data_IF_281582885723
#
_entry.id   IF_281582885723
#
_cell.length_a   1.000
_cell.length_b   1.000
_cell.length_c   1.000
_cell.angle_alpha   90.00
_cell.angle_beta   90.00
_cell.angle_gamma   90.00
#
_symmetry.space_group_name_H-M   'P 1'
#
loop_
_entity.id
_entity.type
_entity.pdbx_description
1 polymer ?
#
# COMPACT_ATOMS: atom_id res chain seq x y z
N UNK A 1 -24.73 -6.94 11.32
CA UNK A 1 -23.98 -6.31 10.14
C UNK A 1 -22.98 -6.02 10.77
N UNK A 2 -21.40 -6.32 10.28
CA UNK A 2 -20.40 -5.55 10.51
C UNK A 2 -20.49 -4.54 9.88
N UNK A 3 -20.04 -3.36 10.72
CA UNK A 3 -19.51 -2.16 9.32
C UNK A 3 -17.89 -2.30 9.34
N UNK A 4 -17.49 -3.19 8.07
CA UNK A 4 -16.50 -2.37 7.82
C UNK A 4 -15.59 -1.49 7.59
N UNK A 5 -15.15 -1.03 8.55
CA UNK A 5 -14.66 0.30 8.46
C UNK A 5 -13.35 0.49 7.36
N UNK A 6 -13.91 1.53 6.21
CA UNK A 6 -12.18 1.29 5.04
C UNK A 6 -12.37 2.36 5.45
N UNK A 7 -11.22 3.24 5.69
CA UNK A 7 -10.79 4.55 5.53
C UNK A 7 -10.70 4.62 3.64
N UNK A 8 -10.79 5.69 3.93
CA UNK A 8 -10.70 6.39 2.39
C UNK A 8 -8.83 6.71 2.07
N UNK A 9 -8.87 6.67 0.94
CA UNK A 9 -7.55 6.97 0.72
C UNK A 9 -6.73 8.03 1.34
N UNK A 10 -7.39 9.29 1.70
CA UNK A 10 -7.70 10.71 2.34
C UNK A 10 -6.95 10.01 3.88
N UNK A 11 -7.92 9.56 4.29
CA UNK A 11 -7.91 8.99 5.55
C UNK A 11 -6.55 7.94 5.73
N UNK A 12 -5.61 7.30 4.51
CA UNK A 12 -4.40 6.98 4.71
C UNK A 12 -3.46 7.67 5.12
N UNK A 13 -3.68 9.04 3.97
CA UNK A 13 -2.58 9.91 3.72
C UNK A 13 -3.03 10.60 5.28
N UNK A 14 -3.84 11.36 5.66
CA UNK A 14 -3.70 11.36 7.60
C UNK A 14 -3.04 10.65 8.64
N UNK A 15 -3.13 9.40 8.01
CA UNK A 15 -2.48 8.23 8.70
C UNK A 15 -0.90 8.28 9.17
N UNK A 16 -0.48 8.40 7.68
CA UNK A 16 0.67 9.04 7.29
C UNK A 16 1.28 9.65 7.80
N UNK A 17 0.89 10.75 7.57
CA UNK A 17 1.24 11.91 8.01
C UNK A 17 1.56 12.65 10.04
N UNK A 18 0.51 12.01 10.47
CA UNK A 18 0.17 11.36 11.96
C UNK A 18 1.28 10.82 12.38
N UNK A 19 1.79 9.56 11.83
CA UNK A 19 1.88 8.55 12.73
C UNK A 19 3.61 7.88 11.86
N UNK A 20 3.98 8.55 10.61
CA UNK A 20 5.19 7.95 10.51
C UNK A 20 6.49 8.40 11.43
N UNK A 21 7.05 7.69 11.28
CA UNK A 21 8.09 7.79 12.30
C UNK A 21 9.40 8.85 11.76
N UNK A 22 9.22 8.89 10.21
CA UNK A 22 10.23 9.82 9.66
C UNK A 22 9.02 10.53 9.21
N UNK A 23 9.36 12.51 9.64
CA UNK A 23 7.98 13.02 9.49
C UNK A 23 7.89 13.69 7.97
N UNK A 24 6.98 13.45 8.11
CA UNK A 24 6.11 13.71 6.79
C UNK A 24 5.87 15.41 6.64
N UNK A 25 6.68 15.50 5.50
CA UNK A 25 6.08 17.14 4.76
C UNK A 25 5.18 16.96 3.99
N UNK A 26 5.14 16.10 2.85
CA UNK A 26 3.40 16.35 2.01
C UNK A 26 3.75 15.21 1.30
N UNK A 27 2.85 14.46 0.70
CA UNK A 27 2.12 12.90 0.06
C UNK A 27 1.11 13.48 -1.08
N UNK A 28 1.56 13.37 -2.02
CA UNK A 28 0.60 13.64 -3.36
C UNK A 28 0.79 12.88 -4.39
N UNK A 29 -0.37 12.80 -5.38
CA UNK A 29 0.26 11.80 -6.56
C UNK A 29 -0.44 12.31 -7.31
N UNK A 30 0.18 11.90 -9.01
CA UNK A 30 -0.26 12.31 -10.00
C UNK A 30 -0.51 11.41 -11.05
N UNK A 31 -1.26 11.35 -12.39
CA UNK A 31 -1.53 10.31 -13.43
C UNK A 31 -0.26 10.50 -14.39
N UNK A 32 0.51 10.22 -14.92
CA UNK A 32 1.31 9.84 -16.29
C UNK A 32 0.51 10.00 -17.37
N UNK A 33 0.67 10.70 -18.69
CA UNK A 33 0.14 10.78 -19.69
C UNK A 33 1.07 10.89 -20.53
N UNK A 34 0.59 10.25 -21.80
CA UNK A 34 1.60 10.61 -22.97
C UNK A 34 1.83 12.19 -22.88
N UNK A 35 3.23 12.46 -23.89
CA UNK A 35 3.56 13.68 -23.67
C UNK A 35 3.96 14.19 -22.48
N UNK A 36 4.41 13.91 -21.37
CA UNK A 36 4.27 13.88 -20.05
C UNK A 36 5.87 13.70 -20.17
N UNK A 37 7.01 14.84 -19.63
CA UNK A 37 8.51 14.26 -19.09
C UNK A 37 8.04 13.53 -17.95
N UNK A 38 8.78 12.06 -17.73
CA UNK A 38 9.14 11.33 -16.86
C UNK A 38 10.12 10.60 -16.77
N UNK A 39 11.28 10.09 -16.16
CA UNK A 39 12.10 9.98 -15.36
C UNK A 39 12.66 9.44 -14.63
N UNK A 40 12.77 8.19 -14.24
CA UNK A 40 13.21 7.74 -12.82
C UNK A 40 15.07 7.58 -13.07
N UNK A 41 15.71 7.91 -11.93
CA UNK A 41 16.85 8.19 -11.98
C UNK A 41 17.40 7.30 -10.74
N UNK A 42 18.55 6.68 -10.71
CA UNK A 42 19.15 6.13 -9.38
C UNK A 42 20.93 6.55 -9.61
N UNK A 43 21.30 7.40 -8.70
CA UNK A 43 22.33 8.17 -8.93
C UNK A 43 23.11 7.89 -7.11
N UNK A 44 24.15 7.05 -7.27
CA UNK A 44 24.86 6.75 -5.78
C UNK A 44 23.85 5.69 -4.85
N UNK A 45 22.83 4.97 -5.29
CA UNK A 45 22.01 4.55 -4.64
C UNK A 45 20.99 5.35 -4.28
N UNK A 46 20.53 6.74 -4.48
CA UNK A 46 20.12 8.05 -4.28
C UNK A 46 18.88 7.45 -5.31
N UNK A 47 17.28 7.76 -4.71
CA UNK A 47 16.47 7.81 -6.19
C UNK A 47 16.01 8.71 -6.33
N UNK A 48 15.63 9.06 -7.53
CA UNK A 48 14.89 10.66 -8.06
C UNK A 48 14.71 10.22 -8.67
N UNK A 49 13.51 11.43 -9.08
CA UNK A 49 12.24 11.52 -10.21
C UNK A 49 12.27 12.54 -11.12
N UNK A 50 12.24 12.96 -12.10
CA UNK A 50 12.14 14.21 -12.72
C UNK A 50 10.36 14.24 -13.36
N UNK A 51 9.44 15.02 -12.64
CA UNK A 51 8.35 14.62 -13.53
C UNK A 51 7.42 16.05 -14.16
N UNK A 52 7.54 16.72 -14.98
CA UNK A 52 6.65 17.47 -15.85
C UNK A 52 5.66 16.94 -16.41
N UNK A 53 4.42 17.58 -16.08
CA UNK A 53 3.27 17.67 -17.08
C UNK A 53 3.26 18.58 -17.80
N UNK A 54 2.85 18.06 -19.07
CA UNK A 54 2.33 18.69 -19.79
C UNK A 54 1.13 20.09 -19.47
N UNK A 55 0.82 21.50 -19.84
CA UNK A 55 -0.23 22.20 -19.34
C UNK A 55 -1.38 21.59 -19.67
N UNK A 56 -2.95 21.26 -19.19
CA UNK A 56 -4.05 20.83 -20.00
C UNK A 56 -4.00 19.64 -20.61
N UNK A 57 -2.80 18.73 -20.29
CA UNK A 57 -2.61 17.42 -21.21
C UNK A 57 -3.78 16.32 -21.06
N UNK A 58 -4.43 16.45 -22.10
CA UNK A 58 -5.72 15.53 -22.67
C UNK A 58 -5.08 13.80 -23.43
N UNK A 59 -4.09 13.41 -23.47
CA UNK A 59 -3.22 12.36 -23.37
C UNK A 59 -3.88 11.34 -22.77
N UNK A 60 -3.34 9.69 -23.44
CA UNK A 60 -4.38 8.90 -22.30
C UNK A 60 -3.21 8.51 -21.45
N UNK A 61 -3.64 7.83 -20.22
CA UNK A 61 -2.85 7.74 -18.96
C UNK A 61 -1.84 6.90 -19.28
N UNK A 62 -1.19 6.73 -19.20
CA UNK A 62 0.03 5.77 -19.56
C UNK A 62 1.13 5.17 -17.97
N UNK A 63 0.41 5.84 -17.34
CA UNK A 63 1.17 5.49 -15.70
C UNK A 63 0.08 6.39 -14.33
N UNK A 64 0.94 6.08 -13.16
CA UNK A 64 0.92 6.83 -11.92
C UNK A 64 2.17 7.20 -11.35
N UNK A 65 1.90 8.36 -10.76
CA UNK A 65 3.13 8.54 -9.56
C UNK A 65 2.66 8.94 -8.05
N UNK A 66 2.94 8.53 -7.22
CA UNK A 66 3.08 8.77 -5.49
C UNK A 66 4.22 9.49 -5.48
N UNK A 67 4.30 10.08 -4.47
CA UNK A 67 5.40 11.27 -4.16
C UNK A 67 5.14 11.24 -2.69
N UNK A 68 5.96 11.03 -1.54
CA UNK A 68 6.04 11.37 -0.42
C UNK A 68 7.46 12.33 0.37
N UNK A 69 7.09 13.13 0.89
CA UNK A 69 8.54 13.94 0.68
C UNK A 69 8.35 14.28 2.38
N UNK A 70 9.81 14.47 2.95
CA UNK A 70 9.90 14.11 4.20
C UNK A 70 10.29 15.74 4.82
N UNK A 71 10.55 15.61 5.54
CA UNK A 71 11.04 17.54 6.23
C UNK A 71 12.88 17.11 6.33
N UNK A 72 12.98 16.43 6.54
CA UNK A 72 14.53 16.29 6.72
C UNK A 72 15.22 16.66 4.80
N UNK A 73 14.43 16.61 4.30
CA UNK A 73 14.84 17.11 2.46
C UNK A 73 14.82 15.98 1.69
N UNK A 74 14.19 14.23 2.34
CA UNK A 74 14.37 12.84 1.60
C UNK A 74 13.12 12.82 0.79
N UNK A 75 13.27 12.42 -0.09
CA UNK A 75 11.87 11.59 -0.52
C UNK A 75 11.59 10.41 -0.92
N UNK A 76 10.62 9.79 -0.58
CA UNK A 76 10.07 8.68 -1.21
C UNK A 76 9.22 8.56 -2.55
N UNK A 77 9.21 7.28 -3.58
CA UNK A 77 8.15 7.35 -4.71
C UNK A 77 7.56 6.01 -4.92
N UNK A 78 6.35 6.02 -5.18
CA UNK A 78 5.99 4.63 -6.45
C UNK A 78 5.53 5.08 -8.01
N UNK A 79 5.66 4.58 -8.77
CA UNK A 79 5.60 4.66 -9.79
C UNK A 79 4.90 3.46 -10.61
N UNK A 80 3.80 3.43 -10.98
CA UNK A 80 3.37 1.97 -11.56
C UNK A 80 2.66 2.46 -13.26
N UNK A 81 2.81 1.74 -14.20
CA UNK A 81 2.64 1.56 -15.48
C UNK A 81 1.01 1.15 -14.98
N UNK A 82 -0.05 1.56 -16.20
CA UNK A 82 -1.10 1.00 -16.41
C UNK A 82 -1.47 -0.31 -16.53
N UNK A 83 -0.54 -0.75 -17.04
CA UNK A 83 -0.56 -2.27 -17.30
C UNK A 83 -0.53 -3.29 -15.57
N UNK A 84 0.56 -2.56 -14.59
CA UNK A 84 0.34 -2.95 -13.02
C UNK A 84 -0.40 -2.28 -12.23
N UNK A 85 -1.69 -1.14 -12.66
CA UNK A 85 -2.53 -0.72 -12.21
C UNK A 85 -3.75 -1.78 -12.71
N UNK A 86 -3.85 -2.58 -13.46
CA UNK A 86 -4.90 -2.76 -14.29
C UNK A 86 -4.46 -4.69 -13.70
N UNK A 87 -3.35 -4.67 -13.20
CA UNK A 87 -3.43 -5.99 -12.96
C UNK A 87 -4.01 -6.35 -11.56
N UNK A 88 -3.39 -5.15 -10.40
CA UNK A 88 -4.22 -4.77 -9.13
C UNK A 88 -5.52 -4.76 -9.17
N UNK A 89 -5.99 -3.58 -10.58
CA UNK A 89 -7.44 -4.03 -10.69
C UNK A 89 -7.96 -5.28 -10.32
N UNK A 90 -7.49 -6.28 -11.45
CA UNK A 90 -8.20 -7.71 -11.56
C UNK A 90 -7.84 -8.40 -10.24
N UNK A 91 -6.83 -8.53 -9.81
CA UNK A 91 -6.94 -9.46 -8.82
C UNK A 91 -7.26 -8.98 -7.43
N UNK A 92 -6.95 -7.84 -6.87
CA UNK A 92 -7.60 -7.08 -5.93
C UNK A 92 -8.69 -6.48 -5.47
N UNK A 93 -9.37 -6.04 -6.96
CA UNK A 93 -10.18 -5.24 -6.82
C UNK A 93 -12.11 -5.64 -6.65
N UNK A 94 -12.65 -5.66 -5.35
CA UNK A 94 -14.12 -6.33 -5.60
C UNK A 94 -14.59 -5.96 -6.37
N UNK A 95 -14.54 -4.82 -7.30
CA UNK A 95 -15.17 -4.28 -7.96
C UNK A 95 -14.55 -3.86 -9.24
N UNK A 96 -13.87 -4.59 -9.54
CA UNK A 96 -13.06 -4.36 -11.16
C UNK A 96 -13.64 -3.37 -11.88
N UNK A 97 -15.06 -4.07 -12.24
CA UNK A 97 -15.94 -3.48 -13.20
C UNK A 97 -16.97 -2.40 -13.32
N UNK A 98 -16.56 -2.14 -11.68
CA UNK A 98 -17.24 -0.83 -11.14
C UNK A 98 -17.21 0.05 -11.90
N UNK A 99 -18.46 1.46 -11.43
CA UNK A 99 -18.59 2.77 -11.97
C UNK A 99 -17.48 3.56 -12.21
N UNK A 100 -16.77 3.25 -10.71
CA UNK A 100 -15.30 4.10 -10.35
C UNK A 100 -14.31 3.75 -11.63
N UNK A 101 -14.00 2.38 -12.01
CA UNK A 101 -13.09 2.30 -12.57
C UNK A 101 -13.48 2.93 -14.04
N UNK A 102 -14.31 2.48 -14.59
CA UNK A 102 -15.00 2.71 -16.05
C UNK A 102 -15.36 4.65 -15.83
N UNK A 103 -15.61 5.22 -14.97
CA UNK A 103 -15.87 6.72 -15.17
C UNK A 103 -14.94 7.54 -14.46
N UNK A 104 -13.99 6.80 -13.70
CA UNK A 104 -13.03 7.81 -12.94
C UNK A 104 -11.91 6.70 -12.79
N UNK A 105 -11.37 6.90 -13.76
CA UNK A 105 -10.13 5.84 -13.72
C UNK A 105 -8.75 6.95 -13.34
N UNK A 106 -8.55 7.47 -14.03
CA UNK A 106 -7.69 8.94 -13.34
C UNK A 106 -7.46 8.81 -11.54
N UNK A 107 -8.88 8.56 -10.90
CA UNK A 107 -8.64 8.73 -10.01
C UNK A 107 -8.34 7.30 -9.00
N UNK A 108 -8.89 5.98 -9.80
CA UNK A 108 -8.80 4.57 -9.24
C UNK A 108 -6.92 4.67 -9.95
N UNK A 109 -6.57 5.15 -10.35
CA UNK A 109 -4.75 5.51 -10.61
C UNK A 109 -3.92 5.83 -9.73
N UNK A 110 -4.69 7.02 -9.09
CA UNK A 110 -4.25 7.68 -7.87
C UNK A 110 -3.82 7.09 -6.77
N UNK A 111 -5.64 6.78 -6.44
CA UNK A 111 -5.60 5.38 -5.14
C UNK A 111 -5.14 4.90 -5.61
N UNK A 112 -4.65 4.08 -5.97
CA UNK A 112 -3.80 2.32 -6.29
C UNK A 112 -2.56 3.19 -6.22
N UNK A 113 -1.69 3.70 -6.54
CA UNK A 113 -0.82 4.20 -6.56
C UNK A 113 -0.33 5.20 -5.04
N UNK A 114 -1.33 5.75 -4.31
CA UNK A 114 -0.95 5.99 -3.37
C UNK A 114 -1.14 5.15 -2.41
N UNK A 115 -1.90 4.56 -2.37
CA UNK A 115 -1.90 3.09 -1.44
C UNK A 115 -0.61 2.14 -1.32
N UNK A 116 0.03 2.05 -2.21
CA UNK A 116 1.17 0.89 -2.44
C UNK A 116 2.57 2.43 -1.60
N UNK A 117 2.52 3.24 -2.66
CA UNK A 117 3.32 4.38 -1.40
C UNK A 117 3.01 4.35 -0.44
N UNK A 118 1.79 4.47 0.64
CA UNK A 118 2.11 4.39 1.85
C UNK A 118 2.54 3.04 2.88
N UNK A 119 2.13 1.93 1.81
CA UNK A 119 2.51 0.66 2.41
C UNK A 119 4.38 0.56 2.96
N UNK A 120 5.21 1.93 2.19
CA UNK A 120 6.45 1.56 2.08
C UNK A 120 6.68 3.01 3.88
N UNK A 121 6.02 3.56 3.53
CA UNK A 121 6.25 4.61 4.96
C UNK A 121 6.10 3.95 6.38
N UNK A 122 7.18 3.89 6.61
CA UNK A 122 7.26 3.56 8.06
C UNK A 122 5.90 4.49 9.27
N UNK A 123 5.27 3.59 9.91
CA UNK A 123 4.64 4.06 10.46
C UNK A 123 4.32 3.41 11.82
N UNK A 124 4.56 4.37 13.44
CA UNK A 124 4.61 3.95 14.46
C UNK A 124 3.34 4.31 14.88
N UNK A 125 2.99 2.40 14.87
CA UNK A 125 1.46 2.65 15.78
C UNK A 125 1.75 2.49 17.09
N UNK A 126 0.44 3.24 17.67
CA UNK A 126 0.83 2.98 19.66
C UNK A 126 -0.22 1.96 19.82
N UNK A 127 -0.67 1.50 18.75
CA UNK A 127 -1.72 0.37 19.64
C UNK A 127 -1.70 -0.86 18.08
N UNK A 128 -1.50 -2.44 18.75
CA UNK A 128 -2.06 -3.25 17.75
C UNK A 128 -2.92 -3.30 16.77
N UNK A 129 -4.14 -3.02 17.17
CA UNK A 129 -5.23 -2.64 17.08
C UNK A 129 -5.48 -1.80 16.08
N UNK A 130 -4.79 -0.79 15.86
CA UNK A 130 -4.35 0.46 14.88
C UNK A 130 -3.31 -0.26 13.82
N UNK A 131 -2.76 -0.67 14.12
CA UNK A 131 -1.86 -1.39 12.89
C UNK A 131 -2.95 -2.61 12.29
N UNK A 132 -3.62 -3.48 12.71
CA UNK A 132 -4.27 -4.31 12.18
C UNK A 132 -5.39 -3.97 10.96
N UNK A 133 -5.91 -2.12 12.03
CA UNK A 133 -6.70 -1.85 10.86
C UNK A 133 -5.96 -1.26 9.67
N UNK A 134 -4.83 -0.78 10.05
CA UNK A 134 -4.11 -0.03 8.66
C UNK A 134 -3.87 -1.67 7.34
N UNK A 135 -3.73 -2.50 8.13
CA UNK A 135 -3.59 -3.63 7.05
C UNK A 135 -4.71 -4.14 6.46
N UNK A 136 -6.05 -3.91 6.90
CA UNK A 136 -7.16 -4.54 6.71
C UNK A 136 -7.98 -3.48 5.47
N UNK A 137 -6.89 -1.91 5.76
CA UNK A 137 -8.06 -1.11 4.96
C UNK A 137 -7.15 -1.07 3.43
N UNK A 138 -6.17 -1.88 3.52
CA UNK A 138 -5.32 -2.00 2.01
C UNK A 138 -6.31 -3.00 1.03
N UNK A 139 -6.72 -2.56 0.35
CA UNK A 139 -7.32 -3.61 -0.90
C UNK A 139 -6.73 -4.84 -1.52
N UNK A 140 -5.55 -4.82 -1.37
CA UNK A 140 -4.21 -5.20 -2.13
C UNK A 140 -3.49 -6.74 -1.02
N UNK A 141 -4.14 -6.48 -0.15
CA UNK A 141 -4.10 -7.75 1.08
C UNK A 141 -5.34 -8.59 1.59
N UNK A 142 -6.25 -8.20 1.50
CA UNK A 142 -7.10 -9.09 1.33
C UNK A 142 -7.29 -10.62 0.61
N UNK A 143 -6.35 -10.82 -0.01
CA UNK A 143 -6.14 -12.59 -0.44
C UNK A 143 -5.45 -12.97 0.76
N UNK A 144 -4.33 -12.28 1.23
CA UNK A 144 -3.51 -12.88 2.44
C UNK A 144 -4.36 -13.20 3.74
N UNK A 145 -5.45 -12.35 3.85
CA UNK A 145 -6.09 -12.70 4.92
C UNK A 145 -7.64 -13.86 5.08
N UNK A 146 -7.52 -14.32 3.89
CA UNK A 146 -8.53 -15.25 3.41
C UNK A 146 -7.49 -16.49 2.88
N UNK A 147 -6.29 -16.73 2.85
CA UNK A 147 -6.07 -17.66 2.86
C UNK A 147 -6.06 -18.49 5.31
N UNK A 148 -6.40 -19.06 5.64
CA UNK A 148 -6.51 -19.55 6.45
C UNK A 148 -5.25 -19.61 6.93
N UNK A 149 -4.71 -19.14 8.29
CA UNK A 149 -3.75 -19.24 8.93
C UNK A 149 -3.08 -20.38 8.89
N UNK A 150 -2.92 -20.79 7.80
CA UNK A 150 -2.01 -22.22 7.69
C UNK A 150 -0.83 -22.12 8.12
N UNK A 151 -0.89 -23.40 9.01
CA UNK A 151 0.67 -24.02 9.41
C UNK A 151 1.44 -23.00 10.21
N UNK A 152 1.58 -21.58 9.68
CA UNK A 152 2.88 -21.38 10.26
C UNK A 152 3.31 -20.82 11.51
N UNK A 153 1.97 -20.05 11.88
CA UNK A 153 1.44 -19.69 13.41
C UNK A 153 1.06 -20.57 13.88
N UNK A 154 0.59 -21.93 13.72
CA UNK A 154 0.33 -23.06 14.81
C UNK A 154 1.73 -23.95 15.45
N UNK A 155 2.68 -23.76 14.43
CA UNK A 155 3.92 -23.96 14.77
C UNK A 155 4.91 -23.43 16.15
N UNK A 156 4.30 -22.08 16.33
CA UNK A 156 4.94 -21.54 17.25
C UNK A 156 4.03 -21.57 18.64
N UNK A 157 2.92 -22.30 18.96
CA UNK A 157 2.12 -22.28 19.95
C UNK A 157 2.04 -23.83 19.96
N UNK A 158 2.33 -24.56 19.42
CA UNK A 158 2.26 -26.14 19.94
C UNK A 158 3.23 -26.58 20.84
N UNK A 159 4.04 -26.10 21.35
CA UNK A 159 4.40 -26.25 22.41
C UNK A 159 4.10 -25.64 23.83
N UNK A 160 3.67 -26.80 24.49
CA UNK A 160 2.92 -26.66 26.09
C UNK A 160 4.27 -26.64 26.82
N UNK A 161 4.55 -25.53 27.82
CA UNK A 161 5.33 -25.78 28.25
C UNK A 161 4.64 -26.60 29.72
N UNK A 162 5.29 -27.68 30.21
CA UNK A 162 4.58 -28.54 31.60
C UNK A 162 5.39 -26.90 32.70
N UNK A 163 4.57 -27.06 34.06
CA UNK A 163 4.89 -26.95 35.09
C UNK A 163 6.30 -27.22 35.67
N UNK A 164 7.25 -27.96 34.87
CA UNK A 164 8.50 -28.11 35.31
C UNK A 164 9.64 -27.80 34.65
N UNK A 165 9.12 -26.91 33.66
CA UNK A 165 9.68 -26.22 32.95
C UNK A 165 10.38 -27.04 31.35
N UNK A 166 9.83 -28.15 31.23
CA UNK A 166 10.31 -29.18 30.01
C UNK A 166 9.61 -28.63 29.28
N UNK A 167 10.12 -28.42 27.75
CA UNK A 167 9.21 -28.36 26.59
C UNK A 167 8.99 -29.62 25.75
N UNK A 168 7.69 -29.70 25.34
CA UNK A 168 7.49 -31.33 24.75
C UNK A 168 6.95 -30.59 23.42
N UNK A 169 7.21 -31.37 21.98
CA UNK A 169 6.66 -30.98 20.63
C UNK A 169 5.16 -32.19 20.73
N UNK A 170 4.13 -31.56 20.24
CA UNK A 170 3.00 -32.64 20.17
C UNK A 170 3.25 -33.19 18.90
N UNK A 171 3.31 -34.63 18.62
CA UNK A 171 3.04 -35.45 17.55
C UNK A 171 1.96 -35.00 16.64
N UNK A 172 2.53 -34.44 15.06
CA UNK A 172 1.26 -34.47 13.95
C UNK A 172 0.82 -35.45 13.72
N UNK A 173 -0.88 -35.82 14.13
CA UNK A 173 -1.48 -36.41 13.82
C UNK A 173 -1.62 -36.70 12.61
N UNK A 174 -1.36 -37.82 11.74
CA UNK A 174 -1.69 -38.61 10.65
C UNK A 174 -2.75 -38.33 9.97
#
# INVERSE_FOLDING_TARGET
QSVEFQPSYRGEIKIAKKYSIRPVLDIYAKVVREGDIFEEKIIDGEQSINFSPLPFNGGDIIGALAVVTYKDGGMQYEAMSVSDINAVRSNYSKMANGKAWKNSFDQMCIKTVLRRLCKYIEIDFESVEARLAWDESSDMDKNRVNKPVSDAVVNVFDTVVEEDGSITEVPANE
#
